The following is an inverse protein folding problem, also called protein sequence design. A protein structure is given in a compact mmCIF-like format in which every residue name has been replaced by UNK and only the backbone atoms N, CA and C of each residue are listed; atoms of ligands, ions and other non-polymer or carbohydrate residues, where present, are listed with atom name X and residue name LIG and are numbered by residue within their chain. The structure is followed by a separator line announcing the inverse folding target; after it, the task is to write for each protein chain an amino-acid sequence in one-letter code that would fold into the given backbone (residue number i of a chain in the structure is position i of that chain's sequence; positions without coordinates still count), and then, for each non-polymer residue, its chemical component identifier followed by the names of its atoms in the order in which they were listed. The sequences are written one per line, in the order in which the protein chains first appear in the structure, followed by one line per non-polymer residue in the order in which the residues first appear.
data_IF_632183378273
#
_entry.id   IF_632183378273
#
_cell.length_a   1.000
_cell.length_b   1.000
_cell.length_c   1.000
_cell.angle_alpha   90.00
_cell.angle_beta   90.00
_cell.angle_gamma   90.00
#
_symmetry.space_group_name_H-M   'P 1'
#
loop_
_entity.id
_entity.type
_entity.pdbx_description
1 polymer ?
#
# COMPACT_ATOMS: atom_id res chain seq x y z
N UNK A 1 -19.60 0.33 -8.01
CA UNK A 1 -18.48 1.31 -7.94
C UNK A 1 -18.54 2.52 -7.71
N UNK A 2 -19.23 3.50 -8.66
CA UNK A 2 -19.19 4.98 -7.93
C UNK A 2 -20.14 4.60 -6.56
N UNK A 3 -21.00 4.49 -6.12
CA UNK A 3 -21.65 4.28 -4.97
C UNK A 3 -20.93 4.24 -3.79
N UNK A 4 -19.55 2.74 -3.82
CA UNK A 4 -18.87 2.24 -3.00
C UNK A 4 -17.77 3.24 -2.66
N UNK A 5 -17.05 3.67 -3.99
CA UNK A 5 -16.13 5.04 -3.52
C UNK A 5 -16.27 6.26 -2.99
N UNK A 6 -17.45 6.74 -2.96
CA UNK A 6 -18.26 7.45 -2.21
C UNK A 6 -18.65 7.31 -1.10
N UNK A 7 -19.13 6.23 -0.58
CA UNK A 7 -19.03 5.35 0.91
C UNK A 7 -17.79 5.49 1.49
N UNK A 8 -16.66 5.36 1.07
CA UNK A 8 -15.50 5.73 1.48
C UNK A 8 -14.81 6.81 1.61
N UNK A 9 -15.40 7.97 1.21
CA UNK A 9 -15.06 8.72 0.83
C UNK A 9 -14.53 9.14 -0.61
N UNK A 10 -13.98 8.12 -1.50
CA UNK A 10 -13.33 8.50 -2.86
C UNK A 10 -14.31 9.05 -3.72
N UNK A 11 -13.91 10.45 -4.23
CA UNK A 11 -14.70 10.49 -5.32
C UNK A 11 -14.01 10.09 -6.67
N UNK A 12 -15.02 8.48 -7.49
CA UNK A 12 -14.91 8.41 -8.78
C UNK A 12 -15.60 8.83 -10.12
N UNK A 13 -14.79 9.44 -10.64
CA UNK A 13 -15.09 10.36 -11.86
C UNK A 13 -14.80 9.64 -12.78
N UNK A 14 -15.73 9.32 -13.84
CA UNK A 14 -15.52 8.93 -15.35
C UNK A 14 -15.63 10.08 -16.32
N UNK A 15 -14.34 10.44 -17.10
CA UNK A 15 -13.76 11.20 -18.13
C UNK A 15 -14.38 10.71 -18.89
N UNK A 16 -15.61 11.43 -19.43
CA UNK A 16 -15.77 11.21 -21.00
C UNK A 16 -16.86 9.91 -21.50
N UNK A 17 -16.70 9.55 -22.81
CA UNK A 17 -17.01 8.27 -23.52
C UNK A 17 -16.20 7.37 -23.07
N UNK A 18 -14.90 7.33 -23.22
CA UNK A 18 -13.64 6.59 -23.17
C UNK A 18 -13.88 6.14 -21.74
N UNK A 19 -12.94 4.36 -21.22
CA UNK A 19 -13.03 3.97 -20.10
C UNK A 19 -11.96 4.31 -19.11
N UNK A 20 -11.60 6.16 -18.77
CA UNK A 20 -10.76 6.34 -18.47
C UNK A 20 -11.49 6.80 -17.20
N UNK A 21 -11.04 6.90 -16.10
CA UNK A 21 -11.77 6.57 -14.90
C UNK A 21 -10.52 7.33 -13.87
N UNK A 22 -11.03 8.74 -13.13
CA UNK A 22 -10.57 9.31 -12.33
C UNK A 22 -10.75 8.78 -11.05
N UNK A 23 -9.89 8.25 -10.19
CA UNK A 23 -10.22 8.39 -8.80
C UNK A 23 -9.80 10.01 -7.85
N UNK A 24 -10.20 9.55 -6.94
CA UNK A 24 -9.96 11.20 -5.99
C UNK A 24 -9.73 10.70 -4.64
N UNK A 25 -9.65 10.76 -4.00
CA UNK A 25 -9.58 10.75 -2.19
C UNK A 25 -8.36 10.44 -1.32
N UNK A 26 -8.18 10.45 -0.09
CA UNK A 26 -7.27 10.39 0.43
C UNK A 26 -6.54 9.22 0.57
N UNK A 27 -5.24 8.97 0.98
CA UNK A 27 -4.66 7.86 0.82
C UNK A 27 -5.43 6.52 1.51
N UNK A 28 -5.52 6.93 2.98
CA UNK A 28 -6.92 6.32 3.95
C UNK A 28 -8.02 5.48 3.31
N UNK A 29 -8.28 6.37 2.53
CA UNK A 29 -9.55 6.48 1.87
C UNK A 29 -9.58 5.30 0.65
N UNK A 30 -8.44 5.68 -0.09
CA UNK A 30 -8.04 4.73 -1.09
C UNK A 30 -8.02 3.34 -0.65
N UNK A 31 -6.79 2.97 0.46
CA UNK A 31 -6.56 1.79 0.84
C UNK A 31 -7.84 0.80 1.24
N UNK A 32 -8.82 2.04 2.14
CA UNK A 32 -10.38 0.93 2.80
C UNK A 32 -10.69 0.94 1.51
N UNK A 33 -11.04 1.19 0.57
CA UNK A 33 -11.86 1.12 -0.99
C UNK A 33 -11.23 -0.38 -1.44
N UNK A 34 -9.62 -0.42 -2.08
CA UNK A 34 -9.00 -1.70 -2.08
C UNK A 34 -9.49 -2.99 -1.04
N UNK A 35 -9.86 -2.62 0.02
CA UNK A 35 -10.25 -3.81 0.75
C UNK A 35 -11.71 -4.11 0.31
N UNK A 36 -12.52 -3.04 0.15
CA UNK A 36 -14.17 -3.07 -0.18
C UNK A 36 -13.99 -3.87 -1.42
N UNK A 37 -13.24 -3.52 -2.53
CA UNK A 37 -12.95 -4.06 -4.03
C UNK A 37 -12.23 -5.78 -3.73
N UNK A 38 -13.19 -6.49 -3.40
CA UNK A 38 -13.14 -8.13 -3.57
C UNK A 38 -13.65 -8.81 -4.70
N UNK A 39 -14.31 -7.88 -5.60
CA UNK A 39 -14.82 -8.58 -6.92
C UNK A 39 -13.75 -8.42 -8.11
N UNK A 40 -13.91 -9.65 -9.02
CA UNK A 40 -12.84 -9.67 -9.79
C UNK A 40 -13.02 -8.67 -11.02
N UNK A 41 -13.63 -7.70 -11.46
CA UNK A 41 -14.51 -7.50 -12.19
C UNK A 41 -13.81 -5.23 -11.83
N UNK A 42 -13.15 -5.75 -10.66
CA UNK A 42 -12.47 -4.08 -10.22
C UNK A 42 -11.17 -4.26 -9.96
N UNK A 43 -10.36 -4.88 -10.03
CA UNK A 43 -8.88 -5.54 -10.00
C UNK A 43 -8.06 -4.43 -10.97
N UNK A 44 -8.44 -3.49 -11.87
CA UNK A 44 -8.12 -2.99 -12.35
C UNK A 44 -7.84 -1.28 -11.52
N UNK A 45 -8.88 -1.14 -10.28
CA UNK A 45 -8.65 0.05 -9.86
C UNK A 45 -7.71 -0.18 -8.52
N UNK A 46 -7.72 -1.42 -8.17
CA UNK A 46 -7.08 -1.90 -6.92
C UNK A 46 -5.46 -1.53 -7.36
N UNK A 47 -5.09 -2.23 -8.59
CA UNK A 47 -3.91 -2.06 -9.11
C UNK A 47 -3.21 -0.54 -9.63
N UNK A 48 -4.69 0.15 -10.15
CA UNK A 48 -4.28 2.00 -10.58
C UNK A 48 -3.97 2.54 -9.02
N UNK A 49 -5.12 2.19 -7.76
CA UNK A 49 -4.63 2.96 -6.56
C UNK A 49 -2.79 2.08 -6.01
N UNK A 50 -3.10 1.06 -6.15
CA UNK A 50 -1.40 0.30 -5.66
C UNK A 50 -0.37 1.53 -6.59
N UNK A 51 -0.47 1.54 -7.62
CA UNK A 51 0.38 2.40 -8.40
C UNK A 51 0.44 3.83 -8.33
N UNK A 52 -0.60 4.11 -7.79
CA UNK A 52 -0.61 5.60 -7.30
C UNK A 52 -0.37 6.33 -6.27
N UNK A 53 -0.23 5.44 -5.05
CA UNK A 53 -0.15 5.19 -3.88
C UNK A 53 1.67 5.17 -3.48
N UNK A 54 1.79 5.95 -2.98
CA UNK A 54 3.51 5.39 -2.63
C UNK A 54 3.29 4.26 -2.16
N UNK A 55 4.22 2.84 -2.26
CA UNK A 55 4.72 1.98 -1.43
C UNK A 55 4.90 2.24 0.29
N UNK A 56 3.35 1.90 1.06
CA UNK A 56 3.46 2.06 2.71
C UNK A 56 4.84 2.09 3.05
N UNK A 57 5.61 3.36 4.10
CA UNK A 57 6.70 3.21 4.26
C UNK A 57 6.80 2.17 5.21
N UNK A 58 7.02 0.96 5.03
CA UNK A 58 7.16 0.00 5.78
C UNK A 58 8.42 0.54 7.07
N UNK A 59 8.09 0.80 8.41
CA UNK A 59 8.70 1.14 9.24
C UNK A 59 9.60 -0.12 9.79
N UNK A 60 10.81 -0.31 9.06
CA UNK A 60 11.27 -1.73 9.69
C UNK A 60 11.64 -1.39 11.15
N UNK A 61 12.50 -0.13 11.49
CA UNK A 61 12.32 0.03 12.72
C UNK A 61 11.63 -0.62 13.67
N UNK A 62 10.06 0.14 13.41
CA UNK A 62 8.96 -0.84 14.21
C UNK A 62 8.93 -2.02 14.13
N UNK A 63 9.22 -2.80 13.19
CA UNK A 63 8.79 -4.89 13.11
C UNK A 63 10.43 -5.00 13.65
N UNK A 64 11.63 -4.73 13.80
CA UNK A 64 12.85 -4.76 14.10
C UNK A 64 12.52 -4.79 16.05
N UNK A 65 11.70 -3.57 16.35
CA UNK A 65 11.78 -3.69 17.70
C UNK A 65 10.84 -4.20 17.85
N UNK A 66 9.59 -4.84 17.73
CA UNK A 66 9.13 -5.81 17.90
C UNK A 66 10.05 -7.24 17.81
N UNK A 67 10.47 -7.50 17.06
CA UNK A 67 11.57 -8.91 17.01
C UNK A 67 12.62 -8.55 16.07
N UNK A 68 13.22 -8.27 17.32
CA UNK A 68 14.62 -7.92 17.71
C UNK A 68 15.70 -9.09 17.36
N UNK A 69 15.67 -10.14 17.25
CA UNK A 69 16.12 -11.45 16.55
C UNK A 69 15.38 -11.50 15.58
N UNK A 70 15.38 -10.84 14.80
CA UNK A 70 14.37 -11.04 13.11
C UNK A 70 15.91 -11.27 12.21
N UNK A 71 16.46 -11.64 11.29
CA UNK A 71 17.02 -12.12 10.27
C UNK A 71 17.09 -10.88 9.08
N UNK A 72 17.76 -10.20 8.42
CA UNK A 72 17.83 -9.40 7.28
C UNK A 72 17.07 -10.42 6.46
N UNK A 73 17.03 -11.72 6.09
CA UNK A 73 15.92 -12.72 5.25
C UNK A 73 14.70 -12.55 5.44
N UNK A 74 14.62 -12.42 6.99
CA UNK A 74 13.34 -12.54 7.47
C UNK A 74 12.69 -11.24 7.14
N UNK A 75 13.33 -9.88 7.54
CA UNK A 75 13.12 -8.82 7.12
C UNK A 75 12.60 -8.52 6.01
N UNK A 76 13.02 -8.97 5.15
CA UNK A 76 12.93 -8.99 3.55
C UNK A 76 11.17 -9.53 3.22
N UNK A 77 11.44 -10.95 4.13
CA UNK A 77 10.09 -11.56 3.64
C UNK A 77 8.72 -11.49 3.89
N UNK A 78 9.09 -10.74 5.04
CA UNK A 78 7.63 -10.16 5.93
C UNK A 78 7.54 -8.37 5.49
N UNK A 79 8.51 -8.20 5.12
CA UNK A 79 8.10 -6.68 4.36
C UNK A 79 7.98 -6.68 2.66
N UNK A 80 8.48 -7.29 2.10
CA UNK A 80 8.87 -7.03 0.56
C UNK A 80 10.35 -6.21 -0.08
N UNK A 81 10.79 -5.72 0.97
CA UNK A 81 12.06 -4.77 1.02
C UNK A 81 13.25 -4.99 0.48
N UNK A 82 14.05 -4.26 -0.10
CA UNK A 82 15.00 -4.55 -0.55
C UNK A 82 16.44 -5.45 0.22
N UNK A 83 16.96 -6.56 0.05
CA UNK A 83 18.03 -7.32 1.06
C UNK A 83 18.52 -5.82 1.42
N UNK A 84 18.96 -4.64 0.38
CA UNK A 84 20.16 -3.49 0.51
C UNK A 84 19.55 -2.55 1.71
N UNK A 85 18.15 -2.57 1.55
CA UNK A 85 17.17 -1.67 2.62
C UNK A 85 17.05 -2.76 4.16
N UNK A 86 16.80 -3.54 4.12
CA UNK A 86 16.84 -4.51 5.05
C UNK A 86 18.23 -4.49 6.01
N UNK A 87 19.38 -4.30 5.00
CA UNK A 87 20.56 -4.66 5.83
C UNK A 87 20.82 -3.36 6.67
N UNK A 88 20.51 -1.98 5.88
CA UNK A 88 20.79 -0.67 6.43
C UNK A 88 19.94 -0.42 7.78
N UNK A 89 18.56 -1.34 7.97
CA UNK A 89 17.64 -0.95 8.92
C UNK A 89 17.92 -1.40 9.82
N UNK A 90 18.76 -2.92 9.99
CA UNK A 90 19.29 -3.48 10.76
C UNK A 90 20.59 -2.97 11.47
N UNK A 91 21.19 -2.70 11.01
CA UNK A 91 22.87 -2.06 10.96
C UNK A 91 22.28 -0.55 11.99
N UNK A 92 21.45 0.23 11.41
CA UNK A 92 20.37 1.43 11.90
C UNK A 92 20.15 0.89 13.25
N UNK A 93 19.51 -0.30 13.72
CA UNK A 93 19.08 -0.53 14.98
C UNK A 93 19.93 -1.09 15.46
N UNK A 94 20.99 -1.80 15.47
CA UNK A 94 22.17 -2.19 15.79
C UNK A 94 23.17 -1.02 16.89
N UNK A 95 23.06 0.62 16.10
CA UNK A 95 23.97 1.59 16.16
C UNK A 95 23.15 2.42 17.27
N UNK A 96 22.07 1.77 17.68
CA UNK A 96 21.04 2.49 18.49
C UNK A 96 20.83 2.52 20.22
#
# INVERSE_FOLDING_TARGET
MISLANQTGCHLKRIRRSRHWQLSGEESQLRQLIGQLEDDGHQWIVKAIEKALPQPEIDLLQILTINPSMTVSQLVVETGCSMSEARRAIDQYEDL
#
